data_IF_415124068965
#
_entry.id   IF_415124068965
#
_cell.length_a   1.000
_cell.length_b   1.000
_cell.length_c   1.000
_cell.angle_alpha   90.00
_cell.angle_beta   90.00
_cell.angle_gamma   90.00
#
_symmetry.space_group_name_H-M   'P 1'
#
loop_
_entity.id
_entity.type
_entity.pdbx_description
1 polymer ?
#
# COMPACT_ATOMS: atom_id res chain seq x y z
N UNK A 1 5.75 -21.66 -18.99
CA UNK A 1 7.01 -21.03 -18.94
C UNK A 1 8.07 -21.56 -18.30
N UNK A 2 7.85 -22.04 -16.96
CA UNK A 2 8.23 -22.89 -16.51
C UNK A 2 9.08 -24.23 -17.03
N UNK A 3 7.95 -24.82 -17.19
CA UNK A 3 8.41 -26.17 -18.64
C UNK A 3 9.14 -25.74 -19.39
N UNK A 4 9.14 -25.04 -20.27
CA UNK A 4 9.84 -24.64 -21.68
C UNK A 4 11.13 -23.91 -21.34
N UNK A 5 11.22 -23.57 -20.02
CA UNK A 5 12.86 -23.03 -19.54
C UNK A 5 13.11 -24.75 -19.55
N UNK A 6 12.74 -25.59 -18.28
CA UNK A 6 13.77 -27.07 -18.32
C UNK A 6 13.80 -27.36 -19.39
N UNK A 7 12.63 -27.59 -20.73
CA UNK A 7 12.62 -28.73 -21.26
C UNK A 7 13.35 -28.39 -22.35
N UNK A 8 13.61 -26.98 -22.76
CA UNK A 8 14.02 -26.45 -24.37
C UNK A 8 15.21 -25.79 -23.80
N UNK A 9 15.43 -25.26 -23.02
CA UNK A 9 16.40 -24.53 -22.23
C UNK A 9 17.63 -25.24 -21.08
N UNK A 10 17.46 -26.62 -21.23
CA UNK A 10 17.83 -26.75 -19.81
C UNK A 10 18.22 -26.45 -18.62
N UNK A 11 17.61 -25.89 -18.30
CA UNK A 11 17.64 -24.82 -16.81
C UNK A 11 17.03 -25.65 -15.81
N UNK A 12 17.77 -26.41 -14.69
CA UNK A 12 17.41 -27.34 -13.86
C UNK A 12 16.34 -26.58 -12.82
N UNK A 13 15.41 -27.13 -12.23
CA UNK A 13 14.46 -26.60 -11.84
C UNK A 13 14.43 -25.87 -10.45
N UNK A 14 15.75 -26.51 -9.78
CA UNK A 14 16.21 -26.06 -8.25
C UNK A 14 16.90 -24.71 -8.51
N UNK A 15 17.30 -24.67 -9.79
CA UNK A 15 17.94 -23.37 -10.11
C UNK A 15 16.90 -22.22 -10.04
N UNK A 16 15.44 -22.47 -9.73
CA UNK A 16 14.27 -21.20 -10.24
C UNK A 16 13.96 -20.65 -9.05
N UNK A 17 13.94 -19.73 -8.54
CA UNK A 17 12.87 -19.30 -7.62
C UNK A 17 11.31 -19.12 -8.43
N UNK A 18 10.43 -19.74 -8.03
CA UNK A 18 9.11 -19.61 -7.99
C UNK A 18 8.05 -18.93 -7.21
N UNK A 19 7.58 -17.88 -7.29
CA UNK A 19 7.04 -17.52 -5.75
C UNK A 19 5.30 -17.68 -6.54
N UNK A 20 4.55 -17.99 -5.05
CA UNK A 20 3.22 -17.89 -5.25
C UNK A 20 2.21 -17.16 -3.80
N UNK A 21 1.33 -17.05 -4.32
CA UNK A 21 0.36 -16.41 -2.93
C UNK A 21 -0.09 -17.27 -1.58
N UNK A 22 -0.56 -18.18 -1.85
CA UNK A 22 -0.53 -19.61 -1.27
C UNK A 22 -0.10 -20.59 -1.19
N UNK A 23 0.04 -21.50 0.05
CA UNK A 23 0.86 -22.63 -0.13
C UNK A 23 -0.02 -23.94 -0.88
N UNK A 24 -1.35 -23.83 -0.93
CA UNK A 24 -1.84 -24.27 -1.91
C UNK A 24 -1.47 -23.97 -3.25
N UNK A 25 -1.28 -23.14 -3.59
CA UNK A 25 -0.84 -22.97 -5.29
C UNK A 25 0.32 -23.45 -5.31
N UNK A 26 1.58 -23.20 -4.36
CA UNK A 26 2.74 -24.01 -4.71
C UNK A 26 2.61 -25.36 -4.47
N UNK A 27 1.60 -26.08 -4.03
CA UNK A 27 1.63 -27.65 -4.20
C UNK A 27 0.82 -28.00 -5.11
N UNK A 28 -0.41 -27.45 -5.29
CA UNK A 28 -0.39 -27.41 -7.48
C UNK A 28 0.45 -27.09 -8.08
N UNK A 29 0.90 -26.12 -8.33
CA UNK A 29 2.30 -25.66 -9.30
C UNK A 29 3.45 -27.11 -9.46
N UNK A 30 3.48 -27.24 -8.26
CA UNK A 30 4.86 -28.35 -8.27
C UNK A 30 4.35 -29.90 -8.97
N UNK A 31 2.97 -30.11 -8.51
CA UNK A 31 2.20 -31.79 -9.03
C UNK A 31 2.05 -30.86 -10.69
N UNK A 32 1.28 -29.83 -11.24
CA UNK A 32 1.16 -29.89 -12.66
C UNK A 32 2.95 -29.51 -12.82
N UNK A 33 4.13 -29.38 -13.22
CA UNK A 33 5.21 -29.13 -13.01
C UNK A 33 5.46 -31.02 -13.35
N UNK A 34 5.29 -31.53 -12.25
CA UNK A 34 5.71 -32.82 -11.88
C UNK A 34 5.00 -34.20 -13.33
N UNK A 35 3.53 -33.71 -13.47
CA UNK A 35 2.84 -34.06 -14.43
C UNK A 35 3.10 -33.87 -15.89
N UNK A 36 3.55 -32.76 -16.20
CA UNK A 36 3.70 -32.34 -17.26
C UNK A 36 5.61 -32.76 -17.90
N UNK A 37 6.36 -33.23 -16.67
CA UNK A 37 7.37 -34.01 -17.51
C UNK A 37 7.25 -35.15 -17.27
N UNK A 38 6.61 -35.85 -16.92
CA UNK A 38 5.72 -37.46 -17.34
C UNK A 38 5.33 -37.45 -18.31
N UNK A 39 4.43 -36.43 -18.77
CA UNK A 39 3.92 -36.42 -19.97
C UNK A 39 5.07 -36.18 -21.15
N UNK A 40 5.97 -35.83 -20.90
CA UNK A 40 7.36 -35.40 -21.88
C UNK A 40 7.86 -36.80 -21.74
N UNK A 41 7.93 -36.87 -21.06
CA UNK A 41 9.18 -38.65 -20.88
C UNK A 41 8.24 -39.73 -21.67
N UNK A 42 6.47 -39.48 -21.90
CA UNK A 42 5.97 -40.29 -22.47
C UNK A 42 6.04 -40.34 -24.32
N UNK A 43 6.74 -38.91 -25.04
CA UNK A 43 6.93 -38.63 -26.26
C UNK A 43 7.77 -39.60 -26.56
N UNK A 44 8.06 -40.13 -27.81
CA UNK A 44 9.65 -40.56 -28.66
C UNK A 44 10.52 -39.43 -29.03
N UNK A 45 12.10 -39.53 -28.13
CA UNK A 45 12.86 -39.24 -28.59
C UNK A 45 12.85 -38.00 -27.35
N UNK A 46 12.23 -37.98 -26.44
CA UNK A 46 12.48 -37.30 -24.97
C UNK A 46 13.34 -37.56 -23.95
N UNK A 47 14.33 -37.14 -23.55
CA UNK A 47 15.41 -36.78 -22.87
C UNK A 47 14.98 -37.44 -21.03
N UNK A 48 14.31 -38.53 -20.83
CA UNK A 48 13.56 -39.26 -19.88
C UNK A 48 14.85 -39.38 -18.91
N UNK A 49 16.02 -39.73 -19.07
CA UNK A 49 17.60 -39.06 -17.83
C UNK A 49 17.23 -37.85 -17.16
N UNK A 50 17.55 -36.49 -18.22
CA UNK A 50 17.29 -35.64 -17.48
C UNK A 50 15.91 -35.40 -16.42
N UNK A 51 14.71 -35.57 -17.57
CA UNK A 51 13.35 -35.47 -17.03
C UNK A 51 13.33 -36.08 -15.75
N UNK A 52 13.48 -37.21 -15.77
CA UNK A 52 13.61 -38.19 -14.50
C UNK A 52 14.27 -37.25 -13.19
N UNK A 53 15.79 -36.73 -13.46
CA UNK A 53 16.68 -36.26 -12.63
C UNK A 53 15.95 -35.16 -12.03
N UNK A 54 15.03 -34.03 -13.09
CA UNK A 54 14.31 -33.04 -12.68
C UNK A 54 12.89 -33.05 -11.75
N UNK A 55 12.19 -33.99 -12.15
CA UNK A 55 11.20 -34.73 -10.65
C UNK A 55 12.11 -35.28 -9.74
N UNK A 56 13.17 -35.26 -9.44
CA UNK A 56 13.71 -35.31 -8.18
C UNK A 56 14.11 -33.87 -7.73
N UNK A 57 14.48 -33.25 -8.51
CA UNK A 57 14.79 -31.95 -8.07
C UNK A 57 13.80 -31.05 -7.39
N UNK A 58 12.54 -31.03 -8.56
CA UNK A 58 11.30 -30.98 -7.64
C UNK A 58 11.23 -30.82 -6.40
N UNK A 59 11.99 -31.60 -5.40
CA UNK A 59 11.77 -31.66 -3.62
C UNK A 59 12.37 -30.86 -3.26
N UNK A 60 13.38 -30.48 -4.09
CA UNK A 60 14.49 -29.05 -3.49
C UNK A 60 13.96 -27.88 -3.78
N UNK A 61 12.85 -27.99 -4.79
CA UNK A 61 12.69 -26.59 -5.65
C UNK A 61 12.18 -25.35 -4.54
N UNK A 62 12.90 -24.65 -5.03
CA UNK A 62 12.14 -22.99 -4.39
C UNK A 62 10.99 -22.86 -4.75
N UNK A 63 9.74 -23.74 -5.31
CA UNK A 63 8.61 -23.35 -5.36
C UNK A 63 7.93 -22.92 -3.83
N UNK A 64 7.28 -22.08 -3.61
CA UNK A 64 6.99 -21.94 -2.53
C UNK A 64 6.60 -20.52 -1.99
N UNK A 65 5.60 -20.09 -0.95
CA UNK A 65 4.97 -18.37 -0.77
C UNK A 65 6.32 -17.51 -0.33
N UNK A 66 5.94 -16.12 -1.00
CA UNK A 66 6.93 -15.23 -0.66
C UNK A 66 7.76 -14.89 0.91
N UNK A 67 6.72 -15.66 1.74
CA UNK A 67 7.24 -15.25 2.56
C UNK A 67 7.80 -16.83 3.56
N UNK A 68 7.67 -17.92 2.92
CA UNK A 68 8.04 -19.25 2.88
C UNK A 68 9.48 -19.27 2.86
N UNK A 69 10.09 -18.25 1.51
CA UNK A 69 10.78 -18.09 1.05
C UNK A 69 12.29 -17.38 1.96
N UNK A 70 11.43 -16.46 2.66
CA UNK A 70 11.78 -15.44 2.96
C UNK A 70 12.16 -15.72 4.40
N UNK A 71 11.52 -16.75 4.92
CA UNK A 71 11.71 -17.52 6.55
C UNK A 71 12.89 -18.19 5.87
N UNK A 72 12.85 -19.33 4.86
CA UNK A 72 13.83 -20.33 5.11
C UNK A 72 15.30 -19.68 4.53
N UNK A 73 15.55 -18.58 4.14
CA UNK A 73 16.51 -17.85 3.28
C UNK A 73 17.19 -17.09 5.20
N UNK A 74 16.85 -16.32 5.83
CA UNK A 74 16.70 -16.29 7.22
C UNK A 74 17.06 -17.10 8.13
N UNK A 75 16.75 -18.39 7.90
CA UNK A 75 16.98 -19.56 9.04
C UNK A 75 18.52 -19.68 8.28
N UNK A 76 19.05 -20.11 6.91
CA UNK A 76 19.81 -20.56 6.40
C UNK A 76 20.84 -19.33 6.78
N UNK A 77 20.93 -18.71 6.66
CA UNK A 77 21.24 -17.24 6.64
C UNK A 77 21.89 -16.44 7.59
N UNK A 78 21.25 -16.69 8.53
CA UNK A 78 21.23 -16.06 10.11
C UNK A 78 22.30 -15.51 10.49
N UNK A 79 23.42 -16.10 10.54
CA UNK A 79 24.68 -15.27 10.80
C UNK A 79 25.32 -13.96 9.77
N UNK A 80 24.45 -13.99 9.51
CA UNK A 80 24.36 -12.41 7.92
C UNK A 80 23.57 -11.46 8.63
N UNK A 81 22.43 -11.72 9.21
CA UNK A 81 21.53 -11.04 9.71
C UNK A 81 22.05 -10.42 11.20
N UNK A 82 21.40 -9.50 10.97
CA UNK A 82 21.43 -8.66 12.87
C UNK A 82 20.39 -9.30 13.81
N UNK A 83 20.84 -9.77 15.59
CA UNK A 83 20.11 -10.03 16.04
C UNK A 83 18.85 -11.26 15.24
N UNK A 84 19.11 -11.94 14.84
CA UNK A 84 17.96 -13.02 14.38
C UNK A 84 18.29 -14.40 15.15
N UNK A 85 17.06 -14.99 15.40
CA UNK A 85 17.79 -16.50 16.06
C UNK A 85 17.32 -17.32 15.23
N UNK A 86 17.78 -18.63 14.21
CA UNK A 86 17.45 -19.38 13.27
C UNK A 86 16.16 -20.52 13.66
N UNK A 87 15.79 -20.18 14.91
CA UNK A 87 14.93 -20.53 15.39
C UNK A 87 13.84 -19.49 15.66
N UNK A 88 13.81 -18.94 15.16
CA UNK A 88 12.50 -18.37 15.17
C UNK A 88 11.11 -18.45 14.85
N UNK A 89 10.09 -17.72 15.44
CA UNK A 89 9.04 -18.14 15.63
C UNK A 89 7.77 -17.11 14.97
N UNK A 90 6.88 -17.60 13.43
CA UNK A 90 6.44 -16.27 13.07
C UNK A 90 5.15 -16.28 13.85
N UNK A 91 5.22 -14.67 14.04
CA UNK A 91 3.54 -14.45 14.74
C UNK A 91 2.60 -14.95 13.76
N UNK A 92 1.54 -15.16 14.74
CA UNK A 92 -0.12 -15.04 13.70
C UNK A 92 -0.52 -13.59 14.10
N UNK A 93 -1.73 -13.67 13.46
CA UNK A 93 -2.39 -11.99 13.34
C UNK A 93 -2.30 -11.81 14.96
N UNK A 94 -3.35 -12.61 15.61
CA UNK A 94 -3.77 -12.18 16.81
C UNK A 94 -2.64 -12.18 17.95
N UNK A 95 -1.46 -12.38 17.71
CA UNK A 95 -0.61 -12.33 18.45
C UNK A 95 0.36 -11.15 18.37
N UNK A 96 0.82 -10.89 16.64
CA UNK A 96 0.86 -9.59 16.26
C UNK A 96 0.01 -8.20 16.85
N UNK A 97 -1.23 -8.21 16.85
CA UNK A 97 -2.40 -7.60 17.39
C UNK A 97 -1.87 -6.90 18.72
N UNK A 98 -1.97 -8.30 19.67
CA UNK A 98 -1.61 -8.30 20.79
C UNK A 98 -0.14 -7.33 21.41
N UNK A 99 0.60 -7.94 20.88
CA UNK A 99 1.92 -7.09 20.50
C UNK A 99 2.40 -5.48 20.30
N UNK A 100 1.15 -5.40 19.49
CA UNK A 100 1.01 -4.25 18.92
C UNK A 100 0.46 -2.81 19.86
N UNK A 101 -0.88 -3.68 20.39
CA UNK A 101 -1.07 -2.82 21.62
C UNK A 101 -0.51 -2.59 23.19
N UNK A 102 0.25 -3.84 23.47
CA UNK A 102 1.08 -3.58 24.31
C UNK A 102 1.92 -2.37 23.99
N UNK A 103 2.28 -2.21 22.45
CA UNK A 103 4.00 -1.59 22.25
C UNK A 103 3.25 -0.25 22.25
N UNK A 104 2.25 0.13 21.79
CA UNK A 104 1.68 1.45 21.42
C UNK A 104 0.96 2.34 23.44
N UNK A 105 0.36 1.79 23.89
CA UNK A 105 0.51 1.28 25.13
C UNK A 105 1.60 2.27 25.79
N UNK A 106 2.42 1.49 25.90
CA UNK A 106 3.87 1.30 26.48
C UNK A 106 4.83 2.94 25.89
N UNK A 107 4.26 3.11 24.54
CA UNK A 107 4.78 4.33 23.73
C UNK A 107 4.35 5.66 24.44
N UNK A 108 3.21 5.75 24.86
CA UNK A 108 1.85 6.64 24.84
C UNK A 108 2.25 6.96 26.72
N UNK A 109 1.96 5.70 27.43
CA UNK A 109 2.59 6.08 28.87
C UNK A 109 3.84 6.73 29.06
N UNK A 110 5.19 6.61 28.18
CA UNK A 110 6.09 7.23 28.76
C UNK A 110 6.24 8.58 27.91
N UNK A 111 5.09 8.56 26.84
CA UNK A 111 5.19 10.52 26.20
C UNK A 111 4.14 11.25 27.32
N UNK A 112 3.13 10.50 28.10
CA UNK A 112 2.41 11.01 28.74
C UNK A 112 2.96 11.60 30.02
N UNK A 113 4.37 10.45 30.34
CA UNK A 113 5.20 10.74 31.59
C UNK A 113 5.82 11.93 31.20
N UNK A 114 6.83 12.38 30.37
CA UNK A 114 7.81 13.26 29.32
C UNK A 114 6.40 14.60 29.63
N UNK A 115 5.69 14.33 29.01
CA UNK A 115 4.31 15.73 28.68
C UNK A 115 5.55 16.91 27.61
N UNK A 116 6.41 16.60 26.91
CA UNK A 116 6.59 17.73 25.85
C UNK A 116 5.40 18.27 25.24
N UNK A 117 6.05 19.99 25.07
CA UNK A 117 5.30 20.96 24.34
C UNK A 117 5.12 20.14 22.99
N UNK A 118 5.91 19.81 22.12
CA UNK A 118 5.47 18.65 21.15
C UNK A 118 4.46 17.95 21.17
N UNK A 119 4.55 16.81 22.00
CA UNK A 119 3.45 16.12 22.38
C UNK A 119 2.19 16.38 22.83
N UNK A 120 2.24 17.44 23.67
CA UNK A 120 1.00 18.47 23.79
C UNK A 120 0.30 18.86 22.34
N UNK A 121 1.03 19.46 21.59
CA UNK A 121 0.31 20.20 20.52
C UNK A 121 0.36 18.78 19.32
N UNK A 122 0.44 18.06 19.38
CA UNK A 122 0.06 16.53 18.97
C UNK A 122 -0.99 16.13 19.55
N UNK A 123 -1.32 16.33 20.79
CA UNK A 123 -2.61 15.27 21.36
C UNK A 123 -3.70 16.62 21.26
N UNK A 124 -3.45 17.79 21.02
CA UNK A 124 -4.45 19.10 20.89
C UNK A 124 -5.19 18.50 19.46
N UNK A 125 -4.03 18.33 18.01
CA UNK A 125 -4.44 18.00 16.93
C UNK A 125 -5.37 16.48 16.54
N UNK A 126 -4.96 16.02 17.50
CA UNK A 126 -5.49 14.16 17.17
C UNK A 126 -6.29 13.54 18.50
N UNK A 127 -6.14 14.11 19.78
CA UNK A 127 -6.91 13.56 20.86
C UNK A 127 -8.27 14.63 21.01
N UNK A 128 -9.11 14.33 21.72
CA UNK A 128 -10.15 14.52 22.38
C UNK A 128 -10.05 14.82 23.85
N UNK A 129 -11.11 15.73 24.40
CA UNK A 129 -10.84 15.38 25.76
C UNK A 129 -11.05 14.09 26.62
N UNK A 130 -11.63 13.20 26.10
CA UNK A 130 -11.18 12.61 26.96
C UNK A 130 -11.14 10.82 26.43
N UNK A 131 -10.31 11.23 24.85
CA UNK A 131 -9.97 9.47 24.80
C UNK A 131 -8.43 10.10 24.00
N UNK A 132 -7.51 9.59 23.65
CA UNK A 132 -6.37 9.60 22.70
C UNK A 132 -6.49 8.40 21.85
N UNK A 133 -7.13 7.66 21.53
CA UNK A 133 -7.49 6.71 20.21
C UNK A 133 -7.13 6.97 18.43
N UNK A 134 -7.88 8.61 18.76
CA UNK A 134 -7.09 9.16 17.15
C UNK A 134 -5.44 9.08 17.15
N UNK A 135 -5.26 9.51 18.13
CA UNK A 135 -3.34 9.72 18.14
C UNK A 135 -2.92 9.03 17.82
N UNK A 136 -3.14 7.74 19.10
CA UNK A 136 -2.57 5.94 18.85
C UNK A 136 -2.91 5.35 17.35
N UNK A 137 -3.88 5.92 16.47
CA UNK A 137 -4.54 5.24 15.00
C UNK A 137 -3.60 5.70 13.77
N UNK A 138 -3.31 7.18 14.61
CA UNK A 138 -2.76 7.96 13.47
C UNK A 138 -0.90 7.21 13.82
N UNK A 139 -0.44 7.12 15.16
CA UNK A 139 0.97 6.27 14.95
C UNK A 139 1.12 4.90 13.91
N UNK A 140 -0.56 4.07 14.45
CA UNK A 140 -0.23 2.87 13.93
C UNK A 140 -0.47 2.39 11.92
N UNK A 141 -1.45 3.80 11.69
CA UNK A 141 -1.52 3.80 10.43
C UNK A 141 0.02 4.68 9.67
N UNK A 142 0.57 5.21 10.41
CA UNK A 142 1.74 5.52 10.28
C UNK A 142 3.01 4.35 9.97
N UNK A 143 2.81 3.69 10.67
CA UNK A 143 3.56 2.82 10.92
C UNK A 143 3.12 1.52 9.89
N UNK A 144 1.84 1.50 9.86
CA UNK A 144 1.54 0.21 8.80
C UNK A 144 2.00 1.03 7.04
N UNK A 145 1.76 2.18 6.95
CA UNK A 145 1.70 2.66 5.83
C UNK A 145 3.58 3.05 5.34
N UNK A 146 4.38 3.29 6.23
CA UNK A 146 5.87 3.07 5.86
C UNK A 146 6.11 1.73 5.72
N UNK A 147 5.62 0.43 6.48
CA UNK A 147 6.38 -0.33 6.02
C UNK A 147 5.88 -1.31 4.87
N UNK A 148 5.19 -0.42 4.22
CA UNK A 148 5.01 -1.27 2.32
C UNK A 148 6.41 -0.42 1.69
N UNK A 149 7.35 0.03 2.28
CA UNK A 149 8.33 1.13 2.09
C UNK A 149 10.20 0.22 2.36
N UNK A 150 10.86 0.23 0.82
CA UNK A 150 11.65 -0.71 0.76
C UNK A 150 12.88 -0.31 2.43
N UNK A 151 12.75 0.83 2.68
CA UNK A 151 13.75 1.65 3.47
C UNK A 151 12.24 2.69 4.76
N UNK A 152 11.89 1.78 5.69
CA UNK A 152 10.54 2.85 6.39
C UNK A 152 10.96 3.60 7.11
N UNK A 153 12.21 3.73 8.29
CA UNK A 153 12.41 5.03 8.88
C UNK A 153 12.83 5.77 7.39
N UNK A 154 14.35 5.55 6.66
CA UNK A 154 14.68 6.63 5.75
C UNK A 154 13.67 7.26 5.45
N UNK A 155 12.63 6.37 4.39
CA UNK A 155 11.04 7.34 3.83
C UNK A 155 10.60 8.47 5.23
N UNK A 156 10.46 7.99 6.29
CA UNK A 156 10.05 8.52 7.39
C UNK A 156 10.48 10.07 7.37
N UNK A 157 11.48 9.79 7.74
CA UNK A 157 12.33 10.96 8.03
C UNK A 157 12.87 11.77 6.76
N UNK A 158 13.03 11.66 5.88
CA UNK A 158 12.71 12.11 4.35
C UNK A 158 11.48 13.27 4.57
N UNK A 159 10.34 12.26 4.44
CA UNK A 159 8.97 12.82 4.17
C UNK A 159 8.52 14.03 5.74
N UNK A 160 9.09 13.83 6.77
CA UNK A 160 8.44 14.82 7.86
C UNK A 160 9.40 16.07 7.85
N UNK A 161 10.51 16.05 7.19
CA UNK A 161 11.32 17.49 6.89
C UNK A 161 10.53 17.88 5.69
N UNK A 162 10.08 17.53 4.78
CA UNK A 162 9.45 18.04 3.63
C UNK A 162 8.60 19.09 3.99
N UNK A 163 8.70 20.63 3.87
CA UNK A 163 8.27 21.47 3.66
C UNK A 163 6.42 21.43 3.51
N UNK A 164 5.18 21.62 3.51
CA UNK A 164 3.94 21.47 3.07
C UNK A 164 4.45 22.83 2.07
N UNK A 165 4.65 22.66 0.88
CA UNK A 165 4.08 23.98 0.01
C UNK A 165 3.18 24.33 -0.21
N UNK A 166 2.81 25.63 -0.51
CA UNK A 166 1.45 25.87 -1.51
C UNK A 166 1.46 24.77 -3.12
N UNK A 167 2.57 24.51 -3.44
CA UNK A 167 2.80 23.73 -4.78
C UNK A 167 2.29 22.48 -4.59
N UNK A 168 3.28 21.69 -3.42
CA UNK A 168 2.78 20.41 -2.60
C UNK A 168 0.78 20.58 -2.84
N UNK A 169 0.65 21.27 -2.21
CA UNK A 169 -0.92 21.05 -1.75
C UNK A 169 -1.82 21.36 -3.32
N UNK A 170 -1.55 22.50 -3.88
CA UNK A 170 -1.91 22.50 -5.44
C UNK A 170 -1.96 21.36 -6.07
N UNK A 171 -0.49 20.24 -6.17
CA UNK A 171 -0.37 19.29 -6.63
C UNK A 171 -1.39 17.93 -6.34
N UNK A 172 -1.58 17.92 -4.77
CA UNK A 172 -1.96 17.37 -4.10
C UNK A 172 -3.75 17.17 -4.86
N UNK A 173 -4.44 17.92 -5.02
CA UNK A 173 -5.61 18.68 -4.68
C UNK A 173 -5.89 17.83 -6.71
N UNK A 174 -4.77 18.50 -7.57
CA UNK A 174 -4.72 17.97 -8.60
C UNK A 174 -4.98 16.74 -8.93
N UNK A 175 -3.79 15.76 -8.55
CA UNK A 175 -3.93 14.38 -8.05
C UNK A 175 -5.05 13.92 -8.18
N UNK A 176 -5.89 14.34 -6.92
CA UNK A 176 -7.17 14.26 -7.09
C UNK A 176 -8.28 14.59 -7.88
N UNK A 177 -8.37 15.45 -8.06
CA UNK A 177 -9.15 15.67 -9.60
C UNK A 177 -9.20 14.71 -10.59
N UNK A 178 -7.70 14.07 -10.93
CA UNK A 178 -7.35 13.23 -11.97
C UNK A 178 -8.61 11.80 -11.59
N UNK A 179 -7.70 11.39 -10.16
CA UNK A 179 -8.91 10.40 -9.78
C UNK A 179 -10.29 10.55 -9.99
N UNK A 180 -10.66 11.74 -9.82
CA UNK A 180 -11.97 11.86 -10.55
C UNK A 180 -12.66 11.95 -11.66
N UNK A 181 -11.93 12.52 -12.04
CA UNK A 181 -12.11 12.32 -14.05
C UNK A 181 -12.00 11.36 -14.21
N UNK A 182 -11.44 10.34 -13.95
CA UNK A 182 -11.11 8.87 -14.40
C UNK A 182 -12.03 8.19 -13.77
N UNK A 183 -12.90 7.58 -12.80
CA UNK A 183 -14.19 7.71 -12.43
C UNK A 183 -15.25 8.16 -12.98
N UNK A 184 -15.55 9.47 -12.86
CA UNK A 184 -16.67 10.03 -13.86
C UNK A 184 -16.54 9.27 -15.35
N UNK A 185 -15.40 9.32 -16.49
CA UNK A 185 -14.87 8.52 -16.69
C UNK A 185 -15.28 7.39 -17.48
N UNK A 186 -15.27 6.64 -16.35
CA UNK A 186 -15.56 5.22 -16.20
C UNK A 186 -16.78 5.40 -16.29
N UNK A 187 -17.75 5.81 -15.79
CA UNK A 187 -19.07 5.95 -15.83
C UNK A 187 -20.22 6.45 -17.20
N UNK A 188 -19.19 7.07 -17.78
CA UNK A 188 -19.32 7.54 -19.48
C UNK A 188 -19.33 6.04 -20.35
N UNK A 189 -18.37 5.75 -19.89
CA UNK A 189 -17.97 4.28 -20.50
C UNK A 189 -19.08 3.09 -20.58
N UNK A 190 -18.78 3.02 -19.10
CA UNK A 190 -19.88 2.24 -18.29
C UNK A 190 -21.61 2.08 -18.98
N UNK A 191 -22.22 3.29 -19.27
CA UNK A 191 -23.08 4.01 -19.55
C UNK A 191 -23.45 3.79 -20.92
N UNK A 192 -22.14 3.62 -21.72
CA UNK A 192 -22.13 3.36 -23.50
C UNK A 192 -22.44 1.51 -23.45
N UNK A 193 -21.50 1.20 -22.80
CA UNK A 193 -21.19 -0.09 -22.87
C UNK A 193 -22.45 -1.32 -22.05
N UNK A 194 -23.64 -0.67 -21.24
CA UNK A 194 -25.04 -0.94 -20.48
C UNK A 194 -26.04 -0.45 -21.98
N UNK A 195 -25.27 0.47 -22.82
CA UNK A 195 -26.45 1.20 -23.61
C UNK A 195 -27.54 1.66 -22.52
N UNK A 196 -27.02 2.08 -21.88
CA UNK A 196 -28.01 3.06 -21.11
C UNK A 196 -28.77 4.38 -21.57
N UNK A 197 -29.45 4.71 -21.27
CA UNK A 197 -30.39 6.05 -21.83
C UNK A 197 -29.44 7.44 -21.95
N UNK A 198 -29.41 7.94 -22.90
CA UNK A 198 -28.52 9.13 -23.50
C UNK A 198 -28.44 10.32 -22.37
N UNK A 199 -29.35 10.00 -21.89
CA UNK A 199 -29.57 10.84 -20.23
C UNK A 199 -28.69 10.63 -19.52
N UNK A 200 -28.03 9.25 -19.13
CA UNK A 200 -27.30 8.85 -18.09
C UNK A 200 -25.75 9.56 -18.61
N UNK A 201 -25.59 8.93 -20.16
CA UNK A 201 -24.50 9.54 -20.57
C UNK A 201 -24.30 11.19 -20.37
N UNK A 202 -25.06 11.80 -21.12
CA UNK A 202 -24.85 13.40 -20.89
C UNK A 202 -24.17 13.66 -19.33
N UNK A 203 -25.17 13.19 -18.23
CA UNK A 203 -25.04 13.79 -17.09
C UNK A 203 -23.78 13.49 -16.67
N UNK A 204 -23.11 11.95 -16.91
CA UNK A 204 -21.57 11.76 -16.86
C UNK A 204 -20.92 12.40 -17.27
N UNK A 205 -20.99 12.58 -18.83
CA UNK A 205 -20.32 13.46 -19.50
C UNK A 205 -20.06 15.02 -18.96
N UNK A 206 -20.85 15.56 -18.16
CA UNK A 206 -20.68 17.16 -17.54
C UNK A 206 -20.02 16.93 -16.50
N UNK A 207 -20.32 15.75 -15.56
CA UNK A 207 -19.60 15.69 -14.20
C UNK A 207 -18.01 15.20 -14.92
N UNK A 208 -17.23 14.55 -15.60
CA UNK A 208 -16.40 14.25 -16.35
C UNK A 208 -15.54 15.91 -16.97
N UNK A 209 -16.10 16.57 -17.74
CA UNK A 209 -15.64 18.00 -18.12
C UNK A 209 -15.65 18.70 -17.39
N UNK A 210 -16.36 18.81 -16.05
CA UNK A 210 -16.11 19.86 -14.84
C UNK A 210 -14.78 19.36 -14.32
N UNK A 211 -14.56 17.91 -13.83
CA UNK A 211 -13.37 17.74 -13.19
C UNK A 211 -12.00 18.09 -14.28
N UNK A 212 -12.34 17.73 -15.75
CA UNK A 212 -10.94 18.15 -16.32
C UNK A 212 -10.94 19.60 -16.07
N UNK A 213 -11.57 20.31 -16.50
CA UNK A 213 -11.61 21.52 -16.20
C UNK A 213 -11.04 22.10 -15.70
N UNK A 214 -11.69 21.86 -14.20
CA UNK A 214 -10.71 22.05 -13.00
C UNK A 214 -9.47 21.58 -12.65
N UNK A 215 -9.01 20.62 -13.21
CA UNK A 215 -7.48 20.09 -13.42
C UNK A 215 -6.88 20.70 -13.88
N UNK A 216 -7.26 21.25 -15.43
CA UNK A 216 -6.75 21.79 -16.09
C UNK A 216 -6.13 23.03 -15.44
N UNK A 217 -6.63 23.55 -14.78
CA UNK A 217 -6.32 25.05 -14.07
C UNK A 217 -5.17 24.92 -13.20
N UNK A 218 -5.46 23.89 -12.67
CA UNK A 218 -4.39 23.50 -11.36
C UNK A 218 -2.95 22.99 -12.09
N UNK A 219 -3.03 23.24 -13.52
CA UNK A 219 -1.66 22.41 -13.94
C UNK A 219 -0.28 23.10 -13.92
N UNK A 220 -0.17 24.45 -13.33
CA UNK A 220 1.22 25.56 -13.40
C UNK A 220 1.63 25.44 -11.89
N UNK A 221 0.79 24.76 -11.28
CA UNK A 221 1.40 24.83 -9.73
C UNK A 221 1.62 26.72 -9.18
N UNK A 222 0.69 27.24 -9.42
CA UNK A 222 0.99 28.67 -8.97
C UNK A 222 -0.42 29.25 -8.38
N UNK A 223 -0.03 30.51 -7.09
CA UNK A 223 -1.00 30.63 -6.35
C UNK A 223 -2.08 31.27 -7.51
N UNK A 224 -1.84 31.84 -8.13
CA UNK A 224 -3.27 32.13 -8.98
C UNK A 224 -3.84 31.00 -9.68
N UNK A 225 -3.11 30.15 -9.87
CA UNK A 225 -4.28 28.54 -10.46
C UNK A 225 -4.93 28.53 -9.33
N UNK A 226 -4.71 28.39 -7.72
CA UNK A 226 -5.72 28.58 -6.56
C UNK A 226 -6.55 29.02 -6.46
N UNK A 227 -6.97 30.10 -6.91
CA UNK A 227 -7.78 31.38 -6.39
C UNK A 227 -9.07 31.21 -7.97
N UNK A 228 -7.87 30.83 -8.94
CA UNK A 228 -9.17 30.46 -10.43
C UNK A 228 -9.69 28.82 -10.13
N UNK A 229 -9.26 28.30 -9.63
CA UNK A 229 -10.02 27.09 -9.39
C UNK A 229 -10.64 27.29 -8.17
N UNK A 230 -10.65 27.78 -6.88
CA UNK A 230 -11.67 28.67 -6.30
C UNK A 230 -13.24 29.27 -6.96
N UNK A 231 -12.87 30.15 -7.59
CA UNK A 231 -13.83 30.73 -8.18
C UNK A 231 -14.93 29.64 -9.32
N UNK A 232 -14.15 29.01 -9.34
CA UNK A 232 -14.47 27.80 -10.42
C UNK A 232 -15.12 26.09 -9.76
N UNK A 233 -14.64 26.58 -8.57
CA UNK A 233 -14.84 24.76 -8.26
C UNK A 233 -16.01 24.71 -7.41
N UNK A 234 -17.31 25.59 -7.95
CA UNK A 234 -18.75 25.57 -7.57
C UNK A 234 -19.40 24.66 -8.28
N UNK A 235 -18.78 23.27 -8.86
CA UNK A 235 -19.78 22.21 -9.68
C UNK A 235 -21.27 21.88 -9.88
N UNK A 236 -22.18 22.75 -10.64
CA UNK A 236 -23.29 22.91 -10.41
C UNK A 236 -23.87 21.09 -10.94
N UNK A 237 -23.54 19.82 -10.46
CA UNK A 237 -24.28 19.03 -10.77
C UNK A 237 -25.10 18.83 -11.38
N UNK A 238 -25.25 18.42 -12.22
CA UNK A 238 -27.03 17.78 -12.89
C UNK A 238 -27.83 16.47 -12.48
N UNK A 239 -28.98 16.59 -12.11
CA UNK A 239 -29.49 15.69 -11.52
C UNK A 239 -29.75 14.70 -12.24
N UNK A 240 -29.22 13.25 -11.43
CA UNK A 240 -29.42 11.98 -12.12
C UNK A 240 -30.70 12.34 -12.72
N UNK A 241 -31.16 11.39 -14.07
CA UNK A 241 -32.08 11.21 -14.64
C UNK A 241 -33.11 10.25 -13.91
N UNK A 242 -34.67 10.97 -14.27
CA UNK A 242 -35.83 9.66 -13.52
C UNK A 242 -36.17 8.80 -13.86
N UNK A 243 -36.49 7.97 -13.01
CA UNK A 243 -37.03 6.38 -12.99
C UNK A 243 -37.88 6.63 -14.62
N UNK A 244 -37.36 5.25 -15.39
CA UNK A 244 -38.35 4.77 -16.91
C UNK A 244 -38.64 3.69 -16.74
N UNK A 245 -39.16 3.27 -17.33
CA UNK A 245 -39.87 1.79 -17.31
C UNK A 245 -38.56 0.95 -17.86
N UNK A 246 -37.37 1.56 -18.99
CA UNK A 246 -36.73 0.78 -19.39
C UNK A 246 -35.76 0.78 -18.77
N UNK A 247 -35.22 1.20 -17.23
CA UNK A 247 -34.14 1.33 -16.95
C UNK A 247 -34.04 0.07 -15.84
N UNK A 248 -32.89 -0.55 -15.71
CA UNK A 248 -32.68 -1.55 -15.60
C UNK A 248 -32.43 -0.78 -13.64
N UNK A 249 -33.18 -1.39 -12.57
CA UNK A 249 -32.84 -0.72 -11.18
C UNK A 249 -31.34 -0.80 -10.91
N UNK A 250 -30.60 -2.32 -11.18
CA UNK A 250 -29.18 -2.70 -10.34
C UNK A 250 -28.50 -1.72 -10.83
N UNK A 251 -28.26 -1.85 -12.08
CA UNK A 251 -27.28 -0.75 -13.17
C UNK A 251 -27.67 0.85 -12.81
N UNK A 252 -28.65 1.23 -12.65
CA UNK A 252 -29.16 2.74 -12.31
C UNK A 252 -28.51 2.72 -10.64
N UNK A 253 -28.94 2.14 -9.81
CA UNK A 253 -28.27 2.16 -8.15
C UNK A 253 -26.68 1.90 -8.82
N UNK A 254 -26.10 1.16 -8.90
CA UNK A 254 -24.95 1.08 -9.31
C UNK A 254 -24.08 2.52 -9.82
N UNK A 255 -24.31 2.92 -11.10
CA UNK A 255 -23.85 3.89 -11.43
C UNK A 255 -24.13 5.36 -9.82
N UNK A 256 -25.51 4.98 -9.91
CA UNK A 256 -25.85 6.26 -8.47
C UNK A 256 -24.94 6.26 -7.41
N UNK A 257 -24.72 5.06 -7.20
CA UNK A 257 -23.39 5.04 -5.86
C UNK A 257 -21.66 5.54 -6.43
N UNK A 258 -21.51 5.14 -7.42
CA UNK A 258 -20.58 5.83 -7.61
C UNK A 258 -20.26 7.26 -8.08
N UNK A 259 -21.10 7.37 -8.69
CA UNK A 259 -21.30 8.77 -8.91
C UNK A 259 -21.35 10.00 -7.66
N UNK A 260 -22.42 9.43 -6.10
CA UNK A 260 -22.68 9.89 -5.26
C UNK A 260 -21.33 9.58 -4.19
N UNK A 261 -20.89 8.97 -4.44
CA UNK A 261 -18.41 8.51 -3.93
C UNK A 261 -17.95 9.53 -4.49
N UNK A 262 -17.74 9.94 -5.52
CA UNK A 262 -16.67 10.59 -6.49
C UNK A 262 -17.36 12.62 -5.57
N UNK A 263 -18.42 12.19 -5.77
CA UNK A 263 -19.35 13.71 -5.06
C UNK A 263 -18.60 14.39 -3.94
N UNK A 264 -18.59 12.74 -3.02
CA UNK A 264 -18.16 13.02 -1.49
C UNK A 264 -16.71 13.36 -1.56
N UNK A 265 -16.53 12.71 -2.60
CA UNK A 265 -14.56 12.69 -2.56
C UNK A 265 -14.26 14.53 -3.14
N UNK A 266 -15.00 14.85 -4.29
CA UNK A 266 -15.12 16.25 -4.47
C UNK A 266 -14.63 17.18 -3.48
N UNK A 267 -16.12 17.03 -2.70
CA UNK A 267 -16.49 17.85 -1.23
C UNK A 267 -15.74 18.08 -0.85
N UNK A 268 -14.74 16.79 -0.16
CA UNK A 268 -13.76 16.38 0.62
C UNK A 268 -12.53 17.34 0.12
N UNK A 269 -12.31 16.93 -1.20
CA UNK A 269 -11.00 18.10 -1.78
C UNK A 269 -11.61 19.59 -1.66
N UNK A 270 -12.49 20.39 -2.02
CA UNK A 270 -12.68 21.14 -1.49
C UNK A 270 -12.65 21.96 0.10
N UNK A 271 -13.10 20.88 0.51
CA UNK A 271 -13.11 21.31 2.17
C UNK A 271 -11.55 21.10 2.23
N UNK A 272 -10.59 20.53 1.87
CA UNK A 272 -9.43 21.35 2.27
C UNK A 272 -8.55 22.63 1.58
N UNK A 273 -9.01 23.11 0.34
CA UNK A 273 -9.04 24.28 -0.03
C UNK A 273 -9.65 25.65 0.07
N UNK A 274 -10.13 25.53 1.20
CA UNK A 274 -10.71 26.45 2.12
C UNK A 274 -9.91 26.71 3.11
N UNK A 275 -9.35 27.98 2.92
CA UNK A 275 -7.99 28.76 3.88
C UNK A 275 -7.15 28.46 3.73
N UNK A 276 -7.07 27.82 2.49
CA UNK A 276 -5.12 27.26 2.01
C UNK A 276 -4.70 28.63 1.07
N UNK A 277 -4.14 30.10 1.95
CA UNK A 277 -3.25 30.98 1.27
C UNK A 277 -1.95 30.73 1.45
N UNK A 278 -1.40 31.51 0.73
CA UNK A 278 0.21 31.55 1.50
C UNK A 278 0.31 32.40 2.99
N UNK A 279 -0.75 33.36 3.67
CA UNK A 279 -0.53 33.63 4.73
C UNK A 279 -0.86 32.74 5.72
N UNK A 280 -2.23 31.90 5.69
CA UNK A 280 -2.61 30.86 6.58
C UNK A 280 -1.58 29.72 6.38
N UNK A 281 -1.10 29.42 5.23
CA UNK A 281 0.20 28.10 5.58
C UNK A 281 1.46 28.44 6.12
N UNK A 282 1.86 29.73 6.22
CA UNK A 282 2.63 30.14 6.86
C UNK A 282 2.57 30.54 8.46
N UNK A 283 1.31 30.88 8.75
CA UNK A 283 1.22 30.48 10.24
C UNK A 283 0.89 28.68 10.53
N UNK A 284 0.30 28.46 9.50
CA UNK A 284 0.51 26.30 10.37
C UNK A 284 1.43 25.97 9.88
N UNK A 285 2.03 26.18 8.75
CA UNK A 285 3.73 25.30 8.98
C UNK A 285 4.57 24.92 10.24
N UNK A 286 4.45 25.95 11.29
CA UNK A 286 5.27 25.38 12.31
C UNK A 286 4.74 24.28 12.67
N UNK A 287 3.17 24.68 13.22
CA UNK A 287 2.46 23.32 14.08
C UNK A 287 2.48 22.26 13.18
N UNK A 288 2.43 22.09 12.34
CA UNK A 288 2.48 20.93 11.29
C UNK A 288 4.04 20.19 11.26
N UNK A 289 4.98 21.31 11.16
CA UNK A 289 6.04 20.57 11.45
C UNK A 289 6.24 19.90 13.09
N UNK A 290 6.18 20.66 14.24
CA UNK A 290 5.63 19.95 15.61
C UNK A 290 5.24 18.64 15.34
N UNK A 291 4.33 18.42 15.23
CA UNK A 291 3.23 17.83 14.69
C UNK A 291 3.63 16.41 13.76
N UNK A 292 3.99 16.95 12.49
CA UNK A 292 5.29 15.82 11.87
C UNK A 292 6.24 14.96 12.84
N UNK A 293 7.06 16.03 13.44
CA UNK A 293 8.64 16.04 13.89
C UNK A 293 7.68 14.96 15.17
N UNK A 294 6.85 15.10 15.60
CA UNK A 294 6.02 14.31 16.87
C UNK A 294 5.49 13.20 16.41
N UNK A 295 4.85 12.76 15.02
CA UNK A 295 4.52 11.49 14.89
C UNK A 295 5.92 10.73 14.63
N UNK A 296 6.69 11.60 13.82
CA UNK A 296 8.05 10.88 13.23
C UNK A 296 8.62 10.33 14.78
N UNK A 297 8.95 10.74 15.87
CA UNK A 297 9.56 10.58 17.11
C UNK A 297 8.67 9.09 17.45
N UNK A 298 7.16 9.44 18.16
CA UNK A 298 6.15 8.42 18.53
C UNK A 298 6.46 7.06 17.26
N UNK A 299 6.64 7.23 16.10
CA UNK A 299 6.38 6.01 15.43
C UNK A 299 7.80 5.57 15.33
N UNK A 300 8.79 6.14 15.56
CA UNK A 300 10.10 5.61 15.59
C UNK A 300 10.25 4.85 16.94
N UNK A 301 9.53 5.38 18.15
CA UNK A 301 10.01 5.06 19.30
C UNK A 301 8.71 3.36 19.38
N UNK A 302 7.34 3.70 18.87
CA UNK A 302 6.89 2.51 18.82
C UNK A 302 7.57 1.35 17.65
N UNK A 303 8.38 1.58 16.59
CA UNK A 303 9.27 0.42 16.08
C UNK A 303 10.21 -0.22 17.03
N UNK A 304 11.03 0.82 17.56
CA UNK A 304 11.67 0.36 18.92
C UNK A 304 11.43 -0.89 19.72
N UNK A 305 9.91 -0.21 20.49
CA UNK A 305 9.48 -0.92 20.89
C UNK A 305 8.93 -2.18 20.90
N UNK A 306 7.86 -2.30 19.77
CA UNK A 306 7.57 -3.18 18.97
C UNK A 306 8.74 -4.57 18.84
N UNK A 307 9.78 -4.04 17.97
CA UNK A 307 10.84 -4.86 18.06
C UNK A 307 11.56 -5.23 18.86
N UNK A 308 11.61 -4.77 20.07
CA UNK A 308 12.27 -5.10 21.28
C UNK A 308 11.38 -6.02 21.78
N UNK A 309 9.97 -6.19 21.58
CA UNK A 309 9.23 -7.43 22.03
C UNK A 309 8.93 -8.48 21.41
N UNK A 310 8.82 -8.26 19.97
CA UNK A 310 9.41 -9.43 18.97
C UNK A 310 10.30 -10.33 19.68
N UNK A 311 11.69 -9.51 19.60
CA UNK A 311 12.80 -9.96 20.17
C UNK A 311 12.87 -11.07 21.60
N UNK A 312 12.62 -10.29 22.53
CA UNK A 312 12.44 -10.72 23.96
C UNK A 312 11.76 -12.31 23.73
N UNK A 313 10.37 -12.15 22.69
CA UNK A 313 9.56 -13.72 22.47
C UNK A 313 10.27 -14.44 21.40
N UNK A 314 11.65 -13.81 20.94
CA UNK A 314 11.93 -14.71 19.38
C UNK A 314 11.41 -14.75 18.35
N UNK A 315 10.23 -13.93 18.07
CA UNK A 315 9.36 -13.75 16.74
C UNK A 315 9.53 -12.75 16.12
N UNK A 316 8.93 -13.24 14.63
CA UNK A 316 9.08 -12.27 13.79
C UNK A 316 7.18 -12.25 13.08
N UNK A 317 6.84 -11.14 12.57
CA UNK A 317 5.98 -11.10 11.83
C UNK A 317 6.00 -11.11 9.90
N UNK A 318 5.17 -10.59 9.38
CA UNK A 318 5.13 -11.40 8.06
C UNK A 318 6.00 -9.30 7.43
N UNK A 319 6.61 -8.77 7.74
CA UNK A 319 7.08 -7.78 7.34
C UNK A 319 7.85 -7.40 7.87
N UNK A 320 8.61 -8.18 9.18
CA UNK A 320 9.94 -8.47 9.42
C UNK A 320 10.67 -9.06 7.95
N UNK A 321 9.85 -10.24 8.03
CA UNK A 321 10.71 -11.31 7.03
C UNK A 321 11.06 -10.95 6.01
N UNK A 322 10.50 -10.20 4.76
CA UNK A 322 10.58 -9.07 4.12
C UNK A 322 11.60 -8.15 4.06
N UNK A 323 11.28 -6.95 5.51
CA UNK A 323 12.58 -6.27 5.43
C UNK A 323 13.97 -6.82 5.78
N UNK A 324 14.23 -8.09 6.84
CA UNK A 324 14.94 -8.81 7.05
C UNK A 324 15.74 -9.33 5.82
N UNK A 325 15.31 -9.80 4.63
CA UNK A 325 15.09 -10.73 3.69
C UNK A 325 16.02 -9.63 2.66
N UNK A 326 15.21 -8.40 2.47
CA UNK A 326 15.73 -7.57 2.04
C UNK A 326 17.45 -6.37 2.43
N UNK A 327 17.49 -6.69 4.12
CA UNK A 327 18.14 -6.24 4.97
C UNK A 327 19.65 -7.36 4.19
N UNK A 328 19.30 -8.53 4.37
CA UNK A 328 20.34 -9.79 3.55
C UNK A 328 20.55 -9.63 2.01
N UNK A 329 19.75 -9.43 1.33
CA UNK A 329 20.40 -8.97 0.01
C UNK A 329 20.98 -7.85 0.08
N UNK A 330 21.46 -6.90 0.36
CA UNK A 330 22.51 -5.76 0.50
C UNK A 330 23.87 -6.33 0.79
N UNK A 331 23.57 -7.88 1.61
CA UNK A 331 25.27 -8.46 1.62
C UNK A 331 25.54 -9.33 0.42
N UNK A 332 26.77 -9.00 0.05
CA UNK A 332 27.39 -8.99 -1.24
C UNK A 332 27.51 -10.91 -1.23
N UNK A 333 27.69 -11.40 0.65
CA UNK A 333 27.86 -12.90 0.53
C UNK A 333 26.93 -13.43 0.49
N UNK A 334 25.40 -13.13 0.68
CA UNK A 334 24.22 -13.61 0.74
C UNK A 334 24.01 -13.80 -0.63
N UNK A 335 24.36 -12.52 -1.55
CA UNK A 335 23.83 -12.56 -2.87
C UNK A 335 24.74 -13.78 -3.62
N UNK A 336 25.81 -13.95 -3.65
CA UNK A 336 26.64 -14.71 -4.18
C UNK A 336 26.59 -15.98 -4.03
N UNK A 337 25.91 -16.47 -2.60
CA UNK A 337 25.59 -18.27 -2.72
C UNK A 337 23.93 -17.83 -3.04
N UNK A 338 23.35 -16.75 -3.59
CA UNK A 338 21.75 -17.19 -3.90
C UNK A 338 21.50 -17.39 -5.33
N UNK A 339 23.26 -17.29 -6.13
CA UNK A 339 23.41 -17.06 -7.54
C UNK A 339 23.49 -18.82 -7.89
#
# INVERSE_FOLDING_TARGET
>A
RVISLVINEKVDIDRMIIVTFTNKASVEMKDRIREAFEEEMSKEGSDKIFLRRQIKLLKSSQIKTLHSFCSDMLREYFYLTDNISPSFKVMNENQAAILRKDSIDEVFDRAYDSMTDDYKTFLHNFASSREDSVAREVIEKTYDFINSQVRPLVWLDEKTKEEISLGFFIGYIREKLIDLEEEALALVNYAIEKNMRPAYRETFESDYQAFKSLEEILHENQEESLDEFLLRSKINFKRMPGKAKADDPEEKDYVKTIRDGYKDSYNKVLALTINTDQETLSIFNPIEKTVLGEINRLTKDFIETYQRKKQENNYLDFTDMEHRFIELLDKKEAVDKLK
#
